data_IF_705798124008
#
_entry.id   IF_705798124008
#
_cell.length_a   1.000
_cell.length_b   1.000
_cell.length_c   1.000
_cell.angle_alpha   90.00
_cell.angle_beta   90.00
_cell.angle_gamma   90.00
#
_symmetry.space_group_name_H-M   'P 1'
#
loop_
_entity.id
_entity.type
_entity.pdbx_description
1 polymer ?
#
# COMPACT_ATOMS: atom_id res chain seq x y z
N UNK A 1 19.61 -44.91 -74.03
CA UNK A 1 19.31 -43.49 -73.30
C UNK A 1 18.40 -43.52 -72.51
N UNK A 2 18.35 -43.65 -71.37
CA UNK A 2 17.40 -44.04 -69.78
C UNK A 2 17.67 -42.67 -68.74
N UNK A 3 16.52 -41.50 -68.85
CA UNK A 3 16.85 -40.71 -68.18
C UNK A 3 16.23 -41.21 -66.62
N UNK A 4 16.59 -41.17 -65.09
CA UNK A 4 15.56 -41.72 -64.48
C UNK A 4 15.24 -40.23 -63.40
N UNK A 5 14.11 -39.85 -63.38
CA UNK A 5 13.60 -38.62 -62.59
C UNK A 5 13.45 -39.29 -61.34
N UNK A 6 14.54 -38.53 -60.45
CA UNK A 6 14.84 -37.82 -59.15
C UNK A 6 13.62 -37.50 -58.29
N UNK A 7 12.54 -37.66 -57.88
CA UNK A 7 11.58 -36.66 -57.11
C UNK A 7 11.94 -36.87 -55.90
N UNK A 8 12.16 -35.62 -55.41
CA UNK A 8 12.87 -35.09 -53.95
C UNK A 8 11.28 -34.91 -53.24
N UNK A 9 11.23 -35.74 -52.18
CA UNK A 9 9.62 -35.23 -51.29
C UNK A 9 10.64 -34.30 -50.29
N UNK A 10 9.39 -33.24 -50.04
CA UNK A 10 10.14 -32.33 -49.21
C UNK A 10 9.62 -32.36 -47.74
N UNK A 11 9.81 -33.09 -46.50
CA UNK A 11 8.99 -32.74 -45.38
C UNK A 11 7.86 -31.40 -45.48
N UNK A 12 6.67 -31.42 -45.73
CA UNK A 12 5.97 -30.32 -44.84
C UNK A 12 6.06 -30.37 -43.13
N UNK A 13 6.65 -29.21 -42.83
CA UNK A 13 6.48 -28.92 -41.49
C UNK A 13 5.48 -28.22 -41.60
N UNK A 14 4.52 -29.04 -39.89
CA UNK A 14 3.22 -28.24 -40.16
C UNK A 14 3.22 -27.09 -39.15
N UNK A 15 3.27 -25.98 -39.27
CA UNK A 15 3.56 -25.23 -38.18
C UNK A 15 2.09 -25.32 -37.43
N UNK A 16 1.43 -25.98 -35.95
CA UNK A 16 0.78 -25.33 -35.44
C UNK A 16 0.78 -24.23 -34.68
N UNK A 17 0.25 -23.43 -35.37
CA UNK A 17 -0.17 -21.49 -34.78
C UNK A 17 -1.14 -22.44 -33.44
N UNK A 18 -0.43 -22.13 -32.28
CA UNK A 18 -1.03 -21.95 -31.08
C UNK A 18 -2.17 -20.39 -30.56
N UNK A 19 -2.79 -20.75 -30.85
CA UNK A 19 -3.87 -19.65 -30.54
C UNK A 19 -4.00 -19.56 -29.04
N UNK A 20 -3.05 -18.62 -28.64
CA UNK A 20 -3.41 -17.70 -27.52
C UNK A 20 -5.16 -17.48 -27.34
N UNK A 21 -5.18 -18.56 -26.49
CA UNK A 21 -6.80 -17.82 -25.98
C UNK A 21 -6.66 -17.14 -24.96
N UNK A 22 -7.22 -16.21 -24.85
CA UNK A 22 -7.49 -15.22 -24.09
C UNK A 22 -7.82 -15.52 -22.49
N UNK A 23 -6.92 -15.65 -21.79
CA UNK A 23 -7.13 -16.04 -20.51
C UNK A 23 -7.92 -15.70 -20.00
N UNK A 24 -9.13 -16.30 -19.27
CA UNK A 24 -10.16 -15.32 -18.92
C UNK A 24 -9.73 -14.52 -17.67
N UNK A 25 -9.63 -13.12 -17.33
CA UNK A 25 -9.35 -12.23 -16.67
C UNK A 25 -9.74 -12.71 -14.86
N UNK A 26 -8.75 -13.47 -14.02
CA UNK A 26 -8.69 -14.09 -13.13
C UNK A 26 -9.87 -13.12 -11.98
N UNK A 27 -11.04 -13.53 -11.49
CA UNK A 27 -12.20 -12.90 -10.53
C UNK A 27 -10.76 -12.15 -9.79
N UNK A 28 -11.24 -10.85 -9.30
CA UNK A 28 -10.59 -10.47 -7.99
C UNK A 28 -10.91 -11.21 -7.29
N UNK A 29 -9.79 -11.08 -6.08
CA UNK A 29 -10.04 -11.62 -5.28
C UNK A 29 -11.27 -11.05 -3.85
N UNK A 30 -11.14 -9.74 -4.00
CA UNK A 30 -12.41 -9.04 -3.57
C UNK A 30 -13.18 -8.59 -4.65
N UNK A 31 -14.41 -8.04 -3.91
CA UNK A 31 -15.47 -7.42 -4.99
C UNK A 31 -14.96 -5.63 -4.90
N UNK A 32 -14.59 -5.34 -4.25
CA UNK A 32 -14.23 -4.07 -3.55
C UNK A 32 -12.86 -3.55 -2.93
N UNK A 33 -12.50 -2.60 -2.81
CA UNK A 33 -11.88 -2.20 -1.61
C UNK A 33 -11.77 -0.66 -1.34
N UNK A 34 -12.10 -0.95 0.28
CA UNK A 34 -12.50 0.47 1.26
C UNK A 34 -11.27 0.40 2.34
N UNK A 35 -11.40 2.15 2.06
CA UNK A 35 -10.14 2.56 2.45
C UNK A 35 -10.57 3.50 3.69
N UNK A 36 -9.97 3.48 5.07
CA UNK A 36 -10.10 4.36 5.64
C UNK A 36 -8.60 4.85 6.28
N UNK A 37 -8.60 5.99 6.01
CA UNK A 37 -6.84 6.73 6.44
C UNK A 37 -6.60 7.71 6.13
N UNK A 38 -5.21 8.19 6.27
CA UNK A 38 -4.80 9.88 6.08
C UNK A 38 -4.48 10.02 5.25
N UNK A 39 -3.53 10.87 5.07
CA UNK A 39 -2.83 11.83 3.39
C UNK A 39 -2.01 10.20 2.79
N UNK A 40 -1.29 9.18 3.47
CA UNK A 40 -1.18 8.14 2.65
C UNK A 40 -1.61 7.73 2.29
N UNK A 41 -3.21 7.66 2.02
CA UNK A 41 -4.17 6.68 1.40
C UNK A 41 -5.20 7.66 0.20
N UNK A 42 -4.73 8.64 0.96
CA UNK A 42 -6.22 9.87 0.42
C UNK A 42 -5.93 10.13 -0.94
N UNK A 43 -6.88 9.76 -1.81
CA UNK A 43 -7.12 9.41 -3.39
C UNK A 43 -7.45 11.17 -4.03
N UNK A 44 -8.15 11.65 -2.84
CA UNK A 44 -8.26 13.22 -3.48
C UNK A 44 -9.61 14.09 -2.64
N UNK A 45 -9.92 12.94 -2.04
CA UNK A 45 -10.52 13.77 -1.10
C UNK A 45 -10.33 15.34 -0.86
N UNK A 46 -9.60 15.51 0.04
CA UNK A 46 -9.05 16.85 0.44
C UNK A 46 -9.15 17.89 -0.76
N UNK A 47 -8.54 17.54 -2.22
CA UNK A 47 -8.31 18.20 -2.73
C UNK A 47 -9.77 18.12 -3.49
N UNK A 48 -10.83 17.40 -3.11
CA UNK A 48 -12.07 17.80 -3.52
C UNK A 48 -12.82 18.68 -2.65
N UNK A 49 -12.56 19.02 -1.37
CA UNK A 49 -12.97 20.16 -0.10
C UNK A 49 -12.03 20.73 -0.35
N UNK A 50 -11.14 21.44 -0.37
CA UNK A 50 -9.98 22.49 -0.41
C UNK A 50 -9.11 22.78 -0.94
N UNK A 51 -8.88 21.99 -2.12
CA UNK A 51 -7.84 22.36 -3.52
C UNK A 51 -6.93 21.33 -3.75
N UNK A 52 -6.38 22.02 -4.92
CA UNK A 52 -4.93 21.40 -4.41
C UNK A 52 -3.82 22.91 -5.16
N UNK A 53 -2.53 22.48 -4.55
CA UNK A 53 -2.13 23.84 -5.30
C UNK A 53 -0.61 23.09 -5.55
N UNK A 54 -1.23 23.55 -7.02
CA UNK A 54 0.45 23.27 -8.28
C UNK A 54 1.36 23.83 -8.04
N UNK A 55 1.18 25.09 -7.50
CA UNK A 55 2.71 26.18 -7.29
C UNK A 55 3.08 25.87 -5.91
N UNK A 56 3.09 24.67 -5.44
CA UNK A 56 3.36 24.46 -3.65
C UNK A 56 4.89 24.12 -4.24
N UNK A 57 5.76 24.64 -3.33
CA UNK A 57 6.86 24.64 -3.69
C UNK A 57 7.28 23.37 -2.51
N UNK A 58 8.24 22.63 -2.45
CA UNK A 58 9.03 22.18 -1.10
C UNK A 58 10.64 22.90 -1.14
N UNK A 59 10.78 23.11 0.28
CA UNK A 59 12.39 24.06 0.18
C UNK A 59 13.54 23.20 1.16
N UNK A 60 12.73 22.61 1.91
CA UNK A 60 13.47 21.76 2.64
C UNK A 60 13.05 20.35 3.09
N UNK A 61 13.76 19.63 4.34
CA UNK A 61 12.99 18.28 4.85
C UNK A 61 11.83 18.21 5.81
N UNK A 62 11.65 19.88 6.43
CA UNK A 62 10.41 20.08 7.25
C UNK A 62 9.29 20.17 6.53
N UNK A 63 9.18 20.82 5.28
CA UNK A 63 7.86 21.16 4.82
C UNK A 63 6.94 19.79 4.85
N UNK A 64 5.54 20.94 5.51
CA UNK A 64 4.44 19.58 5.30
C UNK A 64 3.30 20.86 4.87
N UNK A 65 2.86 20.30 3.51
CA UNK A 65 1.78 21.14 2.68
C UNK A 65 0.53 21.43 4.31
N UNK A 66 -0.63 22.28 3.10
CA UNK A 66 -1.81 22.46 3.99
C UNK A 66 -2.82 22.03 2.83
N UNK A 67 -2.23 21.83 1.19
CA UNK A 67 -3.01 21.35 -0.02
C UNK A 67 -1.88 20.20 -0.07
N UNK A 68 -3.11 19.39 -0.86
CA UNK A 68 -2.61 18.40 -1.74
C UNK A 68 -1.69 19.02 -2.71
N UNK A 69 -0.94 18.41 -3.31
CA UNK A 69 0.20 18.99 -4.76
C UNK A 69 -0.48 19.28 -6.15
N UNK A 70 -0.02 19.43 -6.72
CA UNK A 70 -0.39 19.59 -8.32
C UNK A 70 -1.15 18.25 -8.77
N UNK A 71 -0.31 16.98 -8.29
CA UNK A 71 -1.04 15.48 -8.64
C UNK A 71 -2.46 15.40 -7.93
N UNK A 72 -2.95 16.01 -7.25
CA UNK A 72 -4.09 15.86 -6.64
C UNK A 72 -3.98 14.80 -5.09
N UNK A 73 -3.45 14.91 -4.54
CA UNK A 73 -2.67 13.86 -3.36
C UNK A 73 -1.34 14.54 -3.13
N UNK A 74 -1.23 13.78 -1.74
CA UNK A 74 0.41 14.47 -0.29
C UNK A 74 1.47 13.87 -1.40
N UNK A 75 1.46 13.19 -2.64
CA UNK A 75 2.61 12.82 -2.81
C UNK A 75 3.24 13.33 -4.88
N UNK A 76 4.25 13.14 -5.16
CA UNK A 76 4.28 13.30 -6.69
C UNK A 76 3.54 12.71 -8.09
N UNK A 77 2.69 12.13 -7.72
CA UNK A 77 1.79 10.64 -8.02
C UNK A 77 0.96 9.97 -7.29
N UNK A 78 0.35 9.09 -8.17
CA UNK A 78 -0.39 7.97 -7.13
C UNK A 78 -0.08 7.56 -5.74
N UNK A 79 -0.94 7.50 -4.87
CA UNK A 79 -0.88 6.90 -3.52
C UNK A 79 -0.96 5.63 -3.22
N UNK A 80 -0.90 4.64 -2.75
CA UNK A 80 -0.44 2.95 -2.43
C UNK A 80 -1.89 2.36 -2.85
N UNK A 81 -2.69 3.34 -2.51
CA UNK A 81 -4.35 2.60 -2.38
C UNK A 81 -4.86 2.57 -4.08
N UNK A 82 -4.42 4.07 -4.36
CA UNK A 82 -4.86 3.61 -6.22
C UNK A 82 -4.39 2.82 -6.68
N UNK A 83 -2.70 2.46 -6.42
CA UNK A 83 -1.74 1.59 -7.33
C UNK A 83 -2.39 0.26 -6.89
N UNK A 84 -2.69 -0.15 -5.48
CA UNK A 84 -3.33 -1.75 -5.04
C UNK A 84 -4.97 -1.78 -5.58
N UNK A 85 -5.68 -0.79 -5.91
CA UNK A 85 -6.53 -0.91 -6.05
C UNK A 85 -6.47 -1.35 -8.13
N UNK A 86 -5.95 -0.68 -8.34
CA UNK A 86 -5.83 -0.95 -9.86
C UNK A 86 -4.52 -2.47 -10.37
N UNK A 87 -3.91 -2.87 -9.60
CA UNK A 87 -3.75 -4.18 -9.47
C UNK A 87 -4.21 -5.15 -8.85
N UNK A 88 -6.22 -5.18 -8.07
CA UNK A 88 -6.39 -5.83 -7.97
C UNK A 88 -7.64 -5.79 -8.82
N UNK A 89 -7.75 -4.89 -9.83
CA UNK A 89 -8.32 -4.70 -11.09
C UNK A 89 -10.22 -4.35 -10.33
N UNK A 90 -9.99 -3.62 -9.36
CA UNK A 90 -11.37 -2.82 -8.35
C UNK A 90 -11.20 -1.60 -8.78
N UNK A 91 -12.02 -0.86 -8.75
CA UNK A 91 -12.34 0.73 -8.68
C UNK A 91 -11.91 1.28 -7.00
N UNK A 92 -11.36 2.36 -7.31
CA UNK A 92 -10.89 3.20 -6.11
C UNK A 92 -11.09 4.63 -6.49
N UNK A 93 -11.77 5.19 -5.93
CA UNK A 93 -12.35 7.23 -5.95
C UNK A 93 -12.66 7.30 -4.86
N UNK A 94 -12.10 8.82 -4.15
CA UNK A 94 -12.62 9.45 -3.83
C UNK A 94 -14.29 9.23 -3.17
N UNK A 95 -14.72 9.25 -1.27
CA UNK A 95 -16.12 8.97 -1.11
C UNK A 95 -16.71 9.95 -1.47
N UNK A 96 -16.40 11.26 -2.01
CA UNK A 96 -16.79 12.76 -2.64
C UNK A 96 -17.20 12.50 -3.49
N UNK A 97 -16.53 11.87 -4.47
CA UNK A 97 -17.27 11.64 -5.74
C UNK A 97 -18.19 10.57 -6.14
N UNK A 98 -18.59 9.67 -4.46
CA UNK A 98 -19.32 8.50 -4.63
C UNK A 98 -18.55 7.26 -4.87
N UNK A 99 -17.15 6.81 -4.23
CA UNK A 99 -16.31 6.22 -4.16
C UNK A 99 -16.50 5.41 -3.13
N UNK A 100 -15.14 4.17 -2.80
CA UNK A 100 -14.95 3.65 -1.61
C UNK A 100 -13.58 4.52 -0.84
N UNK A 101 -12.83 5.12 -1.42
CA UNK A 101 -11.57 5.56 -0.76
C UNK A 101 -12.09 6.68 0.19
N UNK A 102 -12.39 6.47 1.56
CA UNK A 102 -12.79 7.47 2.57
C UNK A 102 -11.60 8.19 3.51
N UNK A 103 -10.47 7.98 3.29
CA UNK A 103 -9.34 8.79 3.53
C UNK A 103 -9.67 10.56 3.08
N UNK A 104 -8.72 10.66 4.49
CA UNK A 104 -8.53 12.20 3.86
C UNK A 104 -7.19 13.00 4.47
N UNK A 105 -6.41 13.40 3.99
CA UNK A 105 -5.31 14.33 4.29
C UNK A 105 -5.05 14.79 5.88
N UNK A 106 -4.33 14.63 6.85
CA UNK A 106 -4.21 14.84 8.48
C UNK A 106 -5.04 14.42 8.83
N UNK A 107 -5.64 13.76 8.96
CA UNK A 107 -7.03 12.37 9.67
C UNK A 107 -5.95 11.86 10.57
N UNK A 108 -6.52 11.55 12.05
CA UNK A 108 -5.94 11.34 13.04
C UNK A 108 -7.08 9.82 13.03
N UNK A 109 -6.99 9.27 14.07
CA UNK A 109 -7.91 7.75 14.49
C UNK A 109 -9.03 8.23 15.10
N UNK A 110 -9.17 9.32 16.02
CA UNK A 110 -10.38 9.71 16.51
C UNK A 110 -10.11 11.17 17.29
N UNK A 111 -10.84 11.51 18.01
CA UNK A 111 -12.43 11.51 18.01
C UNK A 111 -13.15 11.54 16.67
N UNK A 112 -14.45 10.80 16.79
CA UNK A 112 -15.24 10.77 15.93
C UNK A 112 -16.24 12.26 15.60
N UNK A 113 -16.47 12.95 15.26
CA UNK A 113 -16.82 14.11 14.76
C UNK A 113 -16.96 14.96 13.53
N UNK A 114 -17.75 16.16 13.02
CA UNK A 114 -17.58 16.47 12.18
C UNK A 114 -16.80 17.93 11.62
N UNK A 115 -15.49 17.59 12.46
CA UNK A 115 -14.56 18.12 11.94
C UNK A 115 -13.44 18.09 11.29
N UNK A 116 -12.63 18.85 9.89
CA UNK A 116 -12.18 18.59 8.98
C UNK A 116 -10.54 18.60 9.49
N UNK A 117 -9.77 17.84 8.92
CA UNK A 117 -10.25 16.44 8.19
C UNK A 117 -11.01 14.81 9.10
N UNK A 118 -11.98 14.85 8.55
CA UNK A 118 -12.50 13.14 8.88
C UNK A 118 -11.93 12.47 9.72
N UNK A 119 -11.53 12.44 11.21
CA UNK A 119 -10.96 11.39 11.69
C UNK A 119 -11.43 9.85 11.03
N UNK A 120 -10.39 8.85 11.19
CA UNK A 120 -11.05 7.57 10.77
C UNK A 120 -12.26 6.99 11.21
N UNK A 121 -12.46 6.96 12.62
CA UNK A 121 -13.58 6.42 13.11
C UNK A 121 -15.11 7.16 12.32
N UNK A 122 -14.57 8.70 11.99
CA UNK A 122 -15.83 9.54 11.42
C UNK A 122 -15.92 8.87 9.95
N UNK A 123 -14.72 8.39 9.54
CA UNK A 123 -15.19 7.79 8.02
C UNK A 123 -15.46 6.71 8.13
N UNK A 124 -15.16 5.78 9.06
CA UNK A 124 -15.91 4.64 9.08
C UNK A 124 -17.52 4.64 9.55
N UNK A 125 -17.81 6.05 10.61
CA UNK A 125 -19.13 6.14 10.70
C UNK A 125 -20.19 6.49 8.71
N UNK A 126 -19.37 7.13 8.46
CA UNK A 126 -20.20 7.60 7.23
C UNK A 126 -20.15 6.41 5.97
N UNK A 127 -18.79 5.43 5.93
CA UNK A 127 -19.29 4.40 5.49
C UNK A 127 -20.79 3.70 5.76
N UNK A 128 -20.76 3.33 7.13
CA UNK A 128 -21.61 2.68 7.50
C UNK A 128 -22.94 3.06 7.60
N UNK A 129 -23.04 4.36 7.90
CA UNK A 129 -24.22 4.92 7.62
C UNK A 129 -24.51 4.82 6.22
N UNK A 130 -24.43 4.66 5.37
CA UNK A 130 -24.77 5.16 3.96
C UNK A 130 -24.40 3.98 3.10
N UNK A 131 -23.50 3.05 3.44
CA UNK A 131 -23.21 1.24 2.47
C UNK A 131 -23.43 0.14 3.18
N UNK A 132 -23.72 -0.71 2.27
CA UNK A 132 -24.36 -2.63 3.56
C UNK A 132 -22.37 -2.77 3.30
N UNK A 133 -22.01 -3.36 4.18
CA UNK A 133 -20.95 -4.04 4.43
C UNK A 133 -20.73 -5.15 3.60
N UNK A 134 -20.09 -5.84 2.62
CA UNK A 134 -19.33 -6.70 1.90
C UNK A 134 -18.33 -7.57 2.59
N UNK A 135 -19.18 -9.38 2.66
CA UNK A 135 -18.13 -9.85 3.10
C UNK A 135 -16.97 -10.30 2.47
N UNK A 136 -17.15 -9.63 0.86
CA UNK A 136 -16.03 -10.33 -0.19
C UNK A 136 -15.37 -8.52 -0.46
N UNK A 137 -15.78 -7.96 0.06
CA UNK A 137 -14.87 -6.25 0.47
C UNK A 137 -13.87 -6.79 1.28
N UNK A 138 -12.60 -6.32 0.63
CA UNK A 138 -11.33 -5.58 1.42
C UNK A 138 -11.35 -4.70 2.09
N UNK A 139 -11.14 -4.89 3.51
CA UNK A 139 -11.43 -3.31 4.13
C UNK A 139 -9.88 -2.97 4.84
N UNK A 140 -9.25 -1.82 4.46
CA UNK A 140 -8.27 -1.14 4.79
C UNK A 140 -8.36 -0.16 6.22
N UNK A 141 -7.34 0.36 7.33
CA UNK A 141 -7.76 1.29 8.24
C UNK A 141 -6.32 1.53 8.29
N UNK A 142 -5.58 2.57 8.18
CA UNK A 142 -4.54 3.01 7.81
C UNK A 142 -4.20 4.44 8.10
N UNK A 143 -3.85 4.20 9.25
CA UNK A 143 -3.52 5.46 10.27
C UNK A 143 -2.58 5.76 11.24
N UNK A 144 -2.69 6.46 12.36
CA UNK A 144 -1.85 6.97 13.25
C UNK A 144 -0.93 7.44 13.32
N UNK A 145 -0.04 8.16 11.81
CA UNK A 145 0.89 8.69 11.43
C UNK A 145 0.82 10.21 12.46
N UNK A 146 -0.99 10.87 11.80
CA UNK A 146 -1.01 12.40 12.50
C UNK A 146 -1.46 12.31 14.35
N UNK A 147 -1.81 10.88 14.39
CA UNK A 147 -1.90 10.59 16.65
C UNK A 147 -0.23 11.08 16.99
N UNK A 148 0.61 10.30 16.43
CA UNK A 148 2.16 10.47 16.59
C UNK A 148 2.62 11.61 16.25
N UNK A 149 2.53 11.87 15.31
CA UNK A 149 2.53 13.76 15.31
C UNK A 149 2.73 14.65 16.14
N UNK A 150 0.74 14.49 16.29
CA UNK A 150 0.25 15.59 17.84
C UNK A 150 1.10 15.44 18.88
N UNK A 151 1.63 13.74 19.11
CA UNK A 151 2.23 13.79 20.85
C UNK A 151 3.31 14.02 20.69
N UNK A 152 4.22 13.94 19.66
CA UNK A 152 5.61 14.46 19.14
C UNK A 152 5.54 15.92 19.48
N UNK A 153 4.62 17.02 19.21
CA UNK A 153 4.38 18.32 18.91
C UNK A 153 4.14 18.74 20.95
N UNK A 154 3.02 17.37 21.34
CA UNK A 154 2.53 17.97 22.88
C UNK A 154 3.59 18.26 23.54
N UNK A 155 4.50 16.49 23.54
CA UNK A 155 5.90 16.21 23.89
C UNK A 155 6.95 17.48 24.21
N UNK A 156 7.33 18.39 22.76
CA UNK A 156 8.01 19.18 22.27
C UNK A 156 7.37 19.94 23.16
N UNK A 157 6.32 20.92 23.16
CA UNK A 157 5.72 21.57 24.16
C UNK A 157 5.89 21.51 25.36
N UNK A 158 5.96 21.04 25.71
CA UNK A 158 5.75 20.59 27.51
C UNK A 158 7.56 20.52 28.02
N UNK A 159 8.18 20.70 27.04
CA UNK A 159 9.89 20.05 27.04
C UNK A 159 10.38 19.05 27.40
N UNK A 160 9.12 17.82 26.92
CA UNK A 160 9.52 16.26 27.59
C UNK A 160 8.69 16.50 29.25
N UNK A 161 8.16 16.69 29.48
CA UNK A 161 8.07 16.83 31.07
C UNK A 161 6.55 15.80 30.81
N UNK A 162 5.74 16.04 29.88
CA UNK A 162 4.99 15.18 29.75
C UNK A 162 5.06 14.26 29.07
N UNK A 163 5.92 13.10 28.51
CA UNK A 163 6.79 12.27 27.74
C UNK A 163 6.00 11.12 27.91
N UNK A 164 5.92 10.31 29.38
CA UNK A 164 5.17 9.04 29.49
C UNK A 164 3.80 9.05 29.54
N UNK A 165 3.01 10.20 30.12
CA UNK A 165 1.70 10.07 29.95
C UNK A 165 0.95 10.71 28.57
N UNK A 166 1.66 11.21 27.71
CA UNK A 166 1.48 11.13 26.41
C UNK A 166 1.42 10.50 25.48
N UNK A 167 2.89 9.57 25.72
CA UNK A 167 2.95 8.51 24.63
C UNK A 167 1.64 7.52 25.04
N UNK A 168 1.96 7.32 26.65
CA UNK A 168 0.31 6.10 26.85
C UNK A 168 -0.76 6.40 26.86
N UNK A 169 -0.91 7.95 26.75
CA UNK A 169 -2.57 8.04 26.02
C UNK A 169 -2.61 8.00 24.59
N UNK A 170 -1.88 8.59 23.90
CA UNK A 170 -1.58 8.50 22.65
C UNK A 170 -1.83 6.59 21.84
N UNK A 171 -1.18 5.80 22.70
CA UNK A 171 -0.82 4.49 22.26
C UNK A 171 -2.89 3.77 23.00
N UNK A 172 -3.01 4.27 23.61
CA UNK A 172 -4.10 3.45 24.00
C UNK A 172 -5.34 3.97 23.22
N UNK A 173 -5.13 5.30 22.75
CA UNK A 173 -6.21 6.11 22.50
C UNK A 173 -6.15 5.74 21.06
N UNK A 174 -5.37 5.44 20.37
CA UNK A 174 -4.87 4.74 19.22
C UNK A 174 -5.25 3.90 19.18
N UNK A 175 -4.92 2.96 19.39
CA UNK A 175 -5.22 1.03 19.97
C UNK A 175 -7.05 1.11 19.97
N UNK A 176 -7.72 1.64 20.70
CA UNK A 176 -9.42 1.93 20.94
C UNK A 176 -10.01 2.39 19.93
N UNK A 177 -9.51 3.23 19.45
CA UNK A 177 -10.29 3.76 18.30
C UNK A 177 -9.62 2.87 16.58
N UNK A 178 -8.76 2.41 16.64
CA UNK A 178 -8.67 1.16 15.37
C UNK A 178 -9.80 0.09 15.94
N UNK A 179 -9.64 -0.22 17.15
CA UNK A 179 -10.57 -1.71 17.59
C UNK A 179 -11.87 -1.18 17.49
N UNK A 180 -12.24 0.40 17.80
CA UNK A 180 -13.67 0.45 17.41
C UNK A 180 -14.07 0.08 16.15
N UNK A 181 -13.49 0.68 15.08
CA UNK A 181 -13.55 0.46 13.67
C UNK A 181 -13.84 -0.66 13.15
N UNK A 182 -12.65 -1.66 13.57
CA UNK A 182 -12.53 -3.41 13.45
C UNK A 182 -13.90 -3.58 13.86
N UNK A 183 -14.44 -3.72 14.96
CA UNK A 183 -15.53 -4.51 15.51
C UNK A 183 -16.93 -3.69 15.22
N UNK A 184 -16.92 -2.38 14.49
CA UNK A 184 -17.92 -2.13 13.71
C UNK A 184 -18.08 -2.38 12.28
N UNK A 185 -17.13 -2.75 11.52
CA UNK A 185 -16.97 -3.59 10.54
C UNK A 185 -17.16 -4.76 10.73
N UNK A 186 -16.95 -5.71 11.45
CA UNK A 186 -16.90 -6.95 11.94
C UNK A 186 -18.89 -7.70 12.07
N UNK A 187 -19.70 -6.33 12.85
CA UNK A 187 -20.45 -6.11 13.67
C UNK A 187 -21.44 -6.14 11.84
N UNK A 188 -21.00 -5.07 11.24
CA UNK A 188 -21.79 -5.46 9.65
C UNK A 188 -21.58 -6.54 8.64
N UNK A 189 -20.56 -7.32 8.87
CA UNK A 189 -20.44 -8.59 8.31
C UNK A 189 -18.98 -8.60 7.96
N UNK A 190 -18.05 -6.95 7.87
CA UNK A 190 -16.71 -7.78 7.27
C UNK A 190 -15.94 -9.25 7.48
N UNK A 191 -15.13 -9.70 6.75
CA UNK A 191 -14.51 -10.79 6.71
C UNK A 191 -12.78 -10.58 6.35
N UNK A 192 -12.93 -9.33 5.73
CA UNK A 192 -11.25 -9.55 5.29
C UNK A 192 -11.11 -7.76 5.70
N UNK A 193 -10.23 -7.73 6.93
CA UNK A 193 -9.94 -6.51 7.39
C UNK A 193 -8.02 -6.38 7.50
N UNK A 194 -7.77 -5.33 7.00
CA UNK A 194 -6.42 -5.20 6.80
C UNK A 194 -6.35 -3.92 7.33
N UNK A 195 -5.59 -4.29 8.82
CA UNK A 195 -5.28 -2.88 10.22
C UNK A 195 -3.85 -2.68 9.40
N UNK A 196 -2.98 -1.62 9.34
CA UNK A 196 -1.67 -1.03 9.30
C UNK A 196 -1.39 -0.57 10.36
N UNK A 197 -0.46 -0.75 11.00
CA UNK A 197 0.42 -0.20 11.97
C UNK A 197 0.60 0.88 12.14
N UNK A 198 1.28 1.47 12.79
CA UNK A 198 1.71 2.82 12.62
C UNK A 198 3.42 3.37 12.22
N UNK A 199 3.29 3.88 10.81
CA UNK A 199 4.63 3.90 10.45
C UNK A 199 5.91 4.41 11.50
N UNK A 200 7.03 3.88 11.04
CA UNK A 200 8.01 4.48 11.90
C UNK A 200 8.31 5.96 11.93
N UNK A 201 8.24 6.73 12.31
CA UNK A 201 7.64 7.78 12.43
C UNK A 201 9.35 9.12 12.76
N UNK A 202 9.71 8.03 13.01
CA UNK A 202 11.16 8.54 13.54
C UNK A 202 12.46 8.66 12.28
N UNK A 203 12.07 7.86 10.85
CA UNK A 203 12.21 7.86 9.39
C UNK A 203 12.06 9.02 8.70
N UNK A 204 11.04 9.54 9.03
CA UNK A 204 10.64 10.82 8.20
C UNK A 204 11.37 12.24 8.42
N UNK A 205 11.73 12.48 7.17
CA UNK A 205 12.52 13.63 7.27
C UNK A 205 12.52 15.15 8.11
N UNK A 206 11.06 15.33 8.07
CA UNK A 206 10.62 16.13 9.13
C UNK A 206 10.99 15.76 10.71
N UNK A 207 11.08 14.67 10.95
CA UNK A 207 11.13 14.47 11.98
C UNK A 207 12.61 14.34 12.87
N UNK A 208 13.51 13.94 11.60
CA UNK A 208 14.79 13.37 11.94
C UNK A 208 15.20 14.84 11.65
N UNK A 209 15.27 16.29 11.02
CA UNK A 209 15.34 17.31 10.90
C UNK A 209 15.30 18.49 11.89
N UNK A 210 14.07 17.92 12.97
CA UNK A 210 13.50 18.24 14.14
C UNK A 210 14.97 17.48 15.37
N UNK A 211 15.25 16.37 14.97
CA UNK A 211 16.21 15.79 16.31
C UNK A 211 15.64 15.03 17.23
N UNK A 212 14.15 14.69 16.12
CA UNK A 212 13.22 13.59 16.84
C UNK A 212 13.39 12.53 16.69
N UNK A 213 14.05 11.79 16.10
CA UNK A 213 14.14 10.47 15.10
C UNK A 213 14.18 9.26 16.23
N UNK A 214 14.79 9.68 17.42
CA UNK A 214 14.70 8.38 18.31
C UNK A 214 13.22 8.17 19.02
N UNK A 215 12.66 9.37 19.70
CA UNK A 215 11.35 9.69 19.98
C UNK A 215 10.24 9.25 19.27
N UNK A 216 10.32 9.54 17.94
CA UNK A 216 9.36 9.76 17.17
C UNK A 216 9.15 7.71 16.84
N UNK A 217 10.23 7.21 16.53
CA UNK A 217 10.35 5.53 16.82
C UNK A 217 10.01 5.00 17.74
N UNK A 218 10.23 5.28 18.78
CA UNK A 218 9.84 4.95 20.39
C UNK A 218 8.12 5.08 20.49
N UNK A 219 7.55 6.35 20.23
CA UNK A 219 6.21 6.72 20.37
C UNK A 219 5.33 5.27 19.58
N UNK A 220 6.03 5.43 18.20
CA UNK A 220 5.74 4.36 17.22
C UNK A 220 4.90 3.34 17.31
N UNK A 221 6.63 2.48 17.70
CA UNK A 221 6.78 1.37 18.76
C UNK A 221 5.81 1.16 20.02
N UNK A 222 5.46 2.02 20.54
CA UNK A 222 4.56 2.35 21.70
C UNK A 222 2.83 1.80 21.76
N UNK A 223 2.46 2.29 20.15
CA UNK A 223 1.69 2.98 19.71
C UNK A 223 0.80 1.37 19.33
N UNK A 224 1.72 0.80 18.27
CA UNK A 224 1.87 -0.65 17.43
C UNK A 224 1.65 -1.91 18.64
N UNK A 225 3.04 -1.65 19.68
CA UNK A 225 2.62 -2.74 20.92
C UNK A 225 1.31 -2.67 21.49
N UNK A 226 -0.04 -1.47 21.52
CA UNK A 226 -0.70 -1.50 22.32
C UNK A 226 -1.71 -1.82 21.06
N UNK A 227 -1.97 -1.40 19.53
CA UNK A 227 -2.49 -1.82 18.47
C UNK A 227 -2.36 -3.70 18.34
N UNK A 228 -1.50 -3.73 18.33
CA UNK A 228 -0.98 -5.62 18.39
C UNK A 228 -1.88 -6.35 19.64
N UNK A 229 -1.84 -5.77 21.10
CA UNK A 229 -2.60 -6.31 22.15
C UNK A 229 -3.93 -6.27 22.01
N UNK A 230 -4.65 -5.11 21.26
CA UNK A 230 -5.85 -4.40 20.70
C UNK A 230 -6.65 -5.39 19.76
N UNK A 231 -5.71 -5.99 18.99
CA UNK A 231 -6.06 -6.77 17.86
C UNK A 231 -5.84 -8.43 18.07
N UNK A 232 -5.34 -8.57 19.34
CA UNK A 232 -4.97 -10.24 19.35
C UNK A 232 -6.43 -11.24 19.30
N UNK A 233 -6.41 -11.92 18.48
CA UNK A 233 -7.56 -12.43 18.32
C UNK A 233 -8.75 -12.49 17.55
N UNK A 234 -8.48 -11.62 17.11
CA UNK A 234 -9.52 -10.41 16.21
C UNK A 234 -9.56 -11.70 14.80
N UNK A 235 -10.67 -12.29 14.83
CA UNK A 235 -10.99 -13.23 13.53
C UNK A 235 -11.26 -12.22 12.14
N UNK A 236 -10.73 -12.87 11.17
CA UNK A 236 -11.27 -12.28 9.82
C UNK A 236 -10.22 -10.51 9.36
N UNK A 237 -9.03 -10.59 10.85
CA UNK A 237 -8.29 -9.25 11.36
C UNK A 237 -6.68 -9.68 10.43
N UNK A 238 -6.46 -8.85 9.32
CA UNK A 238 -4.64 -9.32 9.33
C UNK A 238 -3.94 -7.93 9.63
N UNK A 239 -2.45 -7.63 9.86
CA UNK A 239 -1.63 -6.32 9.79
C UNK A 239 -0.85 -6.33 8.89
N UNK A 240 -0.87 -5.00 8.83
CA UNK A 240 0.14 -4.79 7.76
C UNK A 240 1.33 -4.10 8.09
N UNK A 241 2.37 -4.67 8.57
CA UNK A 241 3.83 -3.76 8.97
C UNK A 241 4.39 -2.96 8.25
N UNK A 242 3.60 -1.54 8.18
CA UNK A 242 4.39 -0.51 7.35
C UNK A 242 5.49 0.14 8.26
N UNK A 243 5.74 -0.31 9.29
CA UNK A 243 6.76 0.20 10.31
C UNK A 243 8.14 -0.94 9.94
N UNK A 244 7.54 -1.89 9.66
CA UNK A 244 8.77 -2.63 9.45
C UNK A 244 9.00 -2.87 8.28
N UNK A 245 8.23 -2.37 7.26
CA UNK A 245 8.96 -2.10 5.99
C UNK A 245 9.59 -1.01 5.35
N UNK A 246 9.01 0.03 6.33
CA UNK A 246 9.76 1.53 6.20
C UNK A 246 11.29 0.97 6.92
N UNK A 247 11.59 0.79 7.79
CA UNK A 247 12.75 -0.05 8.66
C UNK A 247 13.55 -0.42 7.79
N UNK A 248 12.96 -2.07 7.12
CA UNK A 248 13.71 -2.25 5.78
C UNK A 248 14.33 -1.40 4.71
N UNK A 249 13.23 -0.47 4.24
CA UNK A 249 13.65 0.16 3.45
C UNK A 249 14.77 1.25 3.49
N UNK A 250 15.08 2.00 4.85
CA UNK A 250 15.80 2.55 5.77
C UNK A 250 16.91 1.78 5.38
N UNK A 251 17.08 0.66 6.03
CA UNK A 251 18.38 -0.48 6.73
C UNK A 251 18.90 -0.89 4.87
N UNK A 252 17.93 -1.14 3.66
CA UNK A 252 18.46 -1.45 2.38
C UNK A 252 18.06 -0.99 1.46
N UNK A 253 17.70 0.42 1.15
CA UNK A 253 17.04 1.26 0.36
C UNK A 253 17.53 0.50 -0.86
N UNK A 254 18.64 0.44 -1.71
CA UNK A 254 18.95 -0.71 -3.06
C UNK A 254 18.49 -1.46 -2.97
N UNK A 255 17.54 -2.49 -2.41
CA UNK A 255 16.85 -3.40 -2.53
C UNK A 255 15.42 -3.04 -3.08
N UNK A 256 15.08 -2.05 -2.69
CA UNK A 256 13.47 -0.68 -3.27
C UNK A 256 13.88 -0.30 -4.09
N UNK A 257 14.94 -0.48 -4.92
CA UNK A 257 15.09 0.82 -5.91
C UNK A 257 15.34 1.93 -5.29
N UNK A 258 16.00 1.84 -4.20
CA UNK A 258 15.91 4.09 -3.70
C UNK A 258 17.55 3.95 -3.33
N UNK A 259 17.70 5.26 -3.84
CA UNK A 259 19.51 6.10 -3.69
C UNK A 259 19.22 6.89 -2.43
N UNK A 260 17.93 7.76 -2.43
CA UNK A 260 17.78 8.28 -1.04
C UNK A 260 16.96 7.88 -0.32
N UNK A 261 16.80 8.02 1.52
CA UNK A 261 15.65 7.39 2.17
C UNK A 261 15.66 8.97 2.99
N UNK A 262 16.39 9.60 2.89
CA UNK A 262 16.63 10.75 3.51
C UNK A 262 16.19 11.85 3.99
N UNK A 263 15.80 12.75 2.81
CA UNK A 263 15.84 13.28 1.67
C UNK A 263 14.66 13.76 0.88
N UNK A 264 14.03 15.18 0.76
CA UNK A 264 12.27 14.90 0.72
C UNK A 264 12.86 15.80 -1.11
N UNK A 265 12.69 14.53 -1.53
CA UNK A 265 13.30 14.88 -3.09
C UNK A 265 12.30 16.58 -4.02
N UNK A 266 11.22 16.51 -3.44
CA UNK A 266 10.50 17.63 -3.96
C UNK A 266 11.50 18.81 -3.47
N UNK A 267 11.88 19.03 -2.74
CA UNK A 267 13.34 19.91 -2.06
C UNK A 267 14.30 20.08 -3.37
N UNK A 268 14.79 18.91 -4.11
CA UNK A 268 15.90 18.89 -4.54
C UNK A 268 15.88 19.13 -6.28
N UNK A 269 15.99 20.83 -6.69
CA UNK A 269 15.84 20.74 -8.35
C UNK A 269 17.09 20.08 -8.94
N UNK A 270 15.62 19.18 -9.77
CA UNK A 270 16.52 18.10 -10.55
C UNK A 270 16.65 17.15 -9.97
N UNK A 271 16.23 16.37 -9.11
CA UNK A 271 16.26 15.17 -7.94
C UNK A 271 15.40 14.37 -9.36
N UNK A 272 16.09 12.79 -9.40
CA UNK A 272 14.76 11.94 -10.34
C UNK A 272 14.16 11.24 -8.57
N UNK A 273 12.92 11.53 -8.48
CA UNK A 273 11.80 11.44 -7.42
C UNK A 273 11.49 9.97 -7.65
N UNK A 274 12.05 8.94 -8.59
CA UNK A 274 11.59 7.26 -8.30
C UNK A 274 12.92 6.59 -7.81
N UNK A 275 13.99 7.89 -7.20
CA UNK A 275 14.92 6.98 -6.79
C UNK A 275 15.11 7.55 -5.25
N UNK A 276 14.28 8.41 -4.60
CA UNK A 276 13.99 8.95 -3.50
C UNK A 276 12.39 8.17 -2.32
N UNK A 277 13.06 8.11 -1.63
CA UNK A 277 11.84 7.35 -0.52
C UNK A 277 10.57 8.55 0.08
N UNK A 278 11.20 9.57 -0.09
CA UNK A 278 10.37 10.97 0.21
C UNK A 278 9.97 11.99 -0.48
N UNK A 279 9.15 12.30 -0.96
CA UNK A 279 8.52 13.35 -1.46
C UNK A 279 8.94 14.99 -0.99
N UNK A 280 7.97 15.11 0.35
CA UNK A 280 8.04 15.93 0.96
C UNK A 280 8.52 15.61 2.79
N UNK A 281 8.72 16.57 3.89
CA UNK A 281 9.13 15.76 5.44
C UNK A 281 8.67 14.70 5.54
N UNK A 282 7.73 13.89 5.22
CA UNK A 282 6.37 12.99 5.54
C UNK A 282 6.30 12.33 5.03
N UNK A 283 5.90 12.14 3.53
CA UNK A 283 4.97 11.86 2.55
C UNK A 283 5.97 11.11 1.69
N UNK A 284 5.82 10.02 1.22
CA UNK A 284 6.46 9.13 0.41
C UNK A 284 6.20 9.66 -1.40
N UNK A 285 7.05 9.35 -2.35
CA UNK A 285 7.07 9.36 -3.26
C UNK A 285 6.32 8.40 -3.65
N UNK A 286 5.98 8.52 -5.28
CA UNK A 286 4.24 7.57 -5.87
C UNK A 286 5.91 6.33 -6.05
N UNK A 287 7.14 6.61 -5.83
CA UNK A 287 7.43 5.02 -6.53
C UNK A 287 7.68 4.27 -5.21
N UNK A 288 7.95 5.08 -3.56
CA UNK A 288 7.81 4.57 -2.62
C UNK A 288 6.11 3.90 -2.42
N UNK A 289 5.21 4.83 -2.87
CA UNK A 289 3.96 4.14 -3.06
C UNK A 289 3.39 2.86 -3.73
N UNK A 290 4.37 2.96 -4.43
CA UNK A 290 3.95 1.33 -5.30
C UNK A 290 4.56 0.50 -4.70
N UNK A 291 6.06 0.88 -3.69
CA UNK A 291 6.45 -0.30 -2.83
C UNK A 291 5.40 -0.50 -2.27
N UNK A 292 4.96 0.10 -1.36
CA UNK A 292 4.49 0.00 -0.30
C UNK A 292 2.69 -0.69 -0.75
N UNK A 293 2.35 -0.44 -2.35
CA UNK A 293 1.01 -0.94 -2.81
C UNK A 293 1.62 -2.56 -2.85
N UNK A 294 2.95 -3.06 -3.82
CA UNK A 294 2.77 -4.40 -3.79
C UNK A 294 3.45 -5.20 -2.47
N UNK A 295 4.32 -4.35 -1.54
CA UNK A 295 4.18 -5.25 -0.14
C UNK A 295 2.73 -5.45 0.45
N UNK A 296 1.79 -4.62 0.44
CA UNK A 296 0.47 -4.63 0.58
C UNK A 296 -0.30 -5.82 0.38
N UNK A 297 -0.10 -5.95 -0.87
CA UNK A 297 -1.33 -6.77 -1.64
C UNK A 297 -0.34 -8.19 -0.99
N UNK A 298 0.89 -8.71 -0.49
CA UNK A 298 1.07 -9.88 -0.45
C UNK A 298 0.69 -10.55 0.88
N UNK A 299 0.14 -9.23 1.88
CA UNK A 299 -1.07 -9.16 2.99
C UNK A 299 -2.09 -9.40 2.43
N UNK A 300 -2.72 -9.16 1.40
CA UNK A 300 -3.90 -8.97 1.22
C UNK A 300 -3.97 -10.70 0.53
N UNK A 301 -3.49 -11.35 0.00
CA UNK A 301 -3.12 -12.91 -0.49
C UNK A 301 -3.48 -12.58 -2.02
N UNK A 302 -2.62 -11.54 -2.78
CA UNK A 302 -2.53 -11.27 -4.08
C UNK A 302 -1.13 -12.22 -4.43
N UNK A 303 -1.36 -13.33 -4.58
CA UNK A 303 0.06 -13.68 -5.34
C UNK A 303 1.17 -12.65 -6.55
N UNK A 304 2.21 -12.44 -6.50
CA UNK A 304 3.21 -11.03 -7.33
C UNK A 304 2.82 -11.59 -8.47
N UNK A 305 3.21 -11.19 -10.06
CA UNK A 305 2.95 -11.43 -11.21
C UNK A 305 4.28 -12.50 -11.73
N UNK A 306 5.29 -12.61 -10.70
CA UNK A 306 6.39 -13.25 -10.87
C UNK A 306 6.18 -14.69 -10.43
N UNK A 307 5.29 -15.21 -9.54
CA UNK A 307 4.76 -16.03 -8.87
C UNK A 307 4.04 -16.80 -9.93
N UNK A 308 3.09 -16.24 -10.43
CA UNK A 308 2.48 -17.42 -11.75
C UNK A 308 3.43 -17.11 -12.91
N UNK A 309 3.90 -16.61 -12.92
CA UNK A 309 4.74 -16.93 -14.21
C UNK A 309 5.55 -18.32 -13.86
N UNK A 310 6.12 -18.09 -12.68
CA UNK A 310 7.35 -18.99 -12.17
C UNK A 310 6.32 -20.43 -11.75
N UNK A 311 4.87 -20.57 -11.56
CA UNK A 311 4.47 -21.57 -11.56
C UNK A 311 3.79 -22.12 -13.05
N UNK A 312 3.45 -21.23 -13.97
CA UNK A 312 3.55 -21.92 -15.36
C UNK A 312 4.76 -21.95 -16.20
N UNK A 313 5.84 -21.97 -15.49
CA UNK A 313 6.55 -22.24 -16.03
C UNK A 313 7.39 -23.73 -15.78
N UNK A 314 6.78 -23.52 -14.13
CA UNK A 314 7.10 -24.75 -13.84
C UNK A 314 6.32 -25.98 -14.71
N UNK A 315 4.83 -25.73 -14.49
CA UNK A 315 3.99 -26.57 -15.11
C UNK A 315 4.42 -26.94 -16.35
N UNK A 316 4.83 -25.90 -17.52
CA UNK A 316 5.42 -26.04 -18.29
C UNK A 316 6.65 -27.42 -18.53
N UNK A 317 7.46 -27.11 -17.93
CA UNK A 317 8.70 -28.07 -17.82
C UNK A 317 8.49 -29.65 -16.74
N UNK A 318 7.29 -29.25 -16.45
CA UNK A 318 7.09 -30.82 -15.73
C UNK A 318 6.46 -31.25 -16.67
N UNK A 319 5.15 -30.94 -17.44
CA UNK A 319 4.85 -31.31 -18.93
C UNK A 319 5.41 -31.78 -20.13
N UNK A 320 6.32 -31.02 -19.70
CA UNK A 320 7.19 -30.97 -21.17
C UNK A 320 7.82 -32.52 -21.00
N UNK A 321 9.10 -32.54 -19.83
CA UNK A 321 9.72 -33.48 -19.22
C UNK A 321 8.88 -35.01 -19.07
N UNK A 322 7.52 -35.10 -18.97
CA UNK A 322 6.10 -36.08 -18.74
C UNK A 322 5.97 -36.83 -20.84
N UNK A 323 5.78 -35.33 -21.15
CA UNK A 323 5.91 -35.57 -22.37
C UNK A 323 7.19 -36.34 -22.85
N UNK A 324 8.28 -35.95 -22.85
CA UNK A 324 10.01 -36.91 -23.40
C UNK A 324 10.01 -38.30 -23.07
N UNK A 325 9.22 -38.39 -21.80
CA UNK A 325 9.35 -39.71 -21.38
C UNK A 325 8.78 -40.72 -21.64
N UNK A 326 7.27 -40.17 -22.44
CA UNK A 326 6.54 -41.06 -23.55
C UNK A 326 6.72 -41.44 -24.87
N UNK A 327 7.77 -40.61 -25.55
CA UNK A 327 8.35 -41.15 -26.67
C UNK A 327 8.89 -42.27 -26.69
N UNK A 328 8.88 -43.42 -27.25
CA UNK A 328 9.65 -44.33 -27.24
C UNK A 328 10.80 -43.90 -28.26
N UNK A 329 12.30 -44.95 -27.47
CA UNK A 329 13.36 -44.50 -28.31
C UNK A 329 13.26 -45.38 -29.69
N UNK A 330 13.20 -44.43 -30.73
CA UNK A 330 13.28 -45.17 -32.50
C UNK A 330 14.16 -46.04 -32.13
N UNK A 331 14.28 -47.29 -32.19
CA UNK A 331 15.17 -48.34 -32.29
C UNK A 331 15.57 -47.97 -33.91
N UNK A 332 16.96 -47.69 -34.30
CA UNK A 332 17.76 -47.95 -35.20
C UNK A 332 17.89 -49.02 -35.48
N UNK A 333 17.36 -49.16 -36.59
CA UNK A 333 17.28 -50.93 -37.44
C UNK A 333 17.74 -50.10 -38.46
N UNK A 334 19.16 -50.91 -38.48
CA UNK A 334 20.74 -51.15 -39.23
C UNK A 334 20.30 -51.70 -40.36
#
# INVERSE_FOLDING_TARGET
>A
MKYAFFSRLLPLVAVTAFSLTALPASASLYDSLVVFGDSLSDSGNNTIVIGSNPGQTITDNTYVPSQTYGSGVYSNGPVWASDAAAKLGVPLTPSLAGGTNYAYGGATTGPAGNGFPFSLLTQAGQYLATNTVSANALYVIAGGGNDARGALNTIAACSGVCLGPTVAATASQYAANVGAIVNALQAGGAQHIIVWNTPNLGLAPAVAAAGASGLGTFLANSMNAALAAQLAGESGVSTFDIFGLGTAIALNPGAYGFANVTDACGAIVGANCDTYAYWDGIHPTAAAHEVIADAFLVVAGVPEPSTWILMFVGFACVGFMAYRRQQPAALGAA
#
